data_IF_076302398221
#
_entry.id   IF_076302398221
#
_cell.length_a   1.000
_cell.length_b   1.000
_cell.length_c   1.000
_cell.angle_alpha   90.00
_cell.angle_beta   90.00
_cell.angle_gamma   90.00
#
_symmetry.space_group_name_H-M   'P 1'
#
loop_
_entity.id
_entity.type
_entity.pdbx_description
1 polymer ?
#
# COMPACT_ATOMS: atom_id res chain seq x y z
N UNK A 1 17.07 -13.41 -20.57
CA UNK A 1 16.98 -15.05 -20.24
C UNK A 1 15.67 -15.07 -20.27
N UNK A 2 15.30 -15.78 -20.88
CA UNK A 2 13.88 -16.58 -20.95
C UNK A 2 13.31 -17.84 -20.18
N UNK A 3 11.62 -18.22 -20.25
CA UNK A 3 11.91 -19.97 -19.81
C UNK A 3 12.14 -20.26 -18.14
N UNK A 4 11.10 -21.53 -18.25
CA UNK A 4 11.34 -22.01 -16.87
C UNK A 4 13.16 -22.09 -16.12
N UNK A 5 13.64 -22.86 -17.30
CA UNK A 5 15.38 -22.89 -16.50
C UNK A 5 16.09 -21.96 -15.85
N UNK A 6 15.34 -20.60 -16.62
CA UNK A 6 15.75 -19.27 -16.44
C UNK A 6 15.59 -18.56 -15.21
N UNK A 7 13.91 -18.50 -15.12
CA UNK A 7 13.51 -17.98 -13.81
C UNK A 7 13.67 -18.80 -12.64
N UNK A 8 14.22 -20.57 -12.51
CA UNK A 8 14.55 -20.95 -11.31
C UNK A 8 15.83 -20.52 -11.15
N UNK A 9 16.67 -20.20 -11.95
CA UNK A 9 17.80 -19.79 -11.32
C UNK A 9 17.89 -18.59 -10.71
N UNK A 10 17.21 -17.63 -11.66
CA UNK A 10 16.31 -16.14 -10.79
C UNK A 10 16.27 -16.53 -9.42
N UNK A 11 15.10 -17.10 -9.02
CA UNK A 11 14.62 -17.50 -7.84
C UNK A 11 15.26 -18.27 -6.81
N UNK A 12 16.07 -19.22 -7.68
CA UNK A 12 16.76 -20.03 -6.15
C UNK A 12 18.15 -19.58 -6.39
N UNK A 13 18.52 -18.41 -6.81
CA UNK A 13 19.84 -18.36 -6.68
C UNK A 13 20.06 -17.46 -5.50
N UNK A 14 21.10 -17.50 -4.66
CA UNK A 14 21.70 -16.19 -3.36
C UNK A 14 21.97 -14.91 -3.95
N UNK A 15 21.59 -13.97 -2.76
CA UNK A 15 21.82 -12.16 -2.94
C UNK A 15 22.89 -12.12 -3.51
N UNK A 16 24.25 -12.48 -3.89
CA UNK A 16 25.27 -12.22 -4.08
C UNK A 16 25.53 -12.74 -5.40
N UNK A 17 24.55 -13.93 -6.23
CA UNK A 17 24.80 -14.37 -7.48
C UNK A 17 23.82 -13.61 -8.32
N UNK A 18 22.86 -13.39 -7.60
CA UNK A 18 21.79 -12.44 -8.33
C UNK A 18 20.93 -11.79 -7.56
N UNK A 19 21.08 -10.53 -7.90
CA UNK A 19 20.49 -9.55 -6.75
C UNK A 19 19.26 -8.79 -7.72
N UNK A 20 17.75 -8.46 -6.65
CA UNK A 20 17.47 -7.35 -7.08
C UNK A 20 17.25 -6.17 -7.40
N UNK A 21 17.50 -5.70 -8.70
CA UNK A 21 17.41 -3.89 -8.88
C UNK A 21 16.50 -3.86 -9.63
N UNK A 22 16.27 -2.26 -9.53
CA UNK A 22 14.68 -1.52 -9.55
C UNK A 22 15.14 -0.79 -10.28
N UNK A 23 14.62 -0.33 -11.21
CA UNK A 23 15.17 1.27 -11.99
C UNK A 23 14.80 2.36 -11.48
N UNK A 24 15.68 3.33 -11.50
CA UNK A 24 15.99 4.35 -10.74
C UNK A 24 14.39 4.98 -10.77
N UNK A 25 13.54 5.04 -11.79
CA UNK A 25 12.09 6.03 -10.91
C UNK A 25 11.51 5.18 -10.15
N UNK A 26 11.68 4.13 -9.68
CA UNK A 26 11.12 3.09 -8.36
C UNK A 26 11.83 3.49 -7.05
N UNK A 27 12.94 3.37 -7.33
CA UNK A 27 13.97 3.72 -6.14
C UNK A 27 13.73 5.05 -5.68
N UNK A 28 13.44 6.22 -6.91
CA UNK A 28 13.56 7.52 -6.34
C UNK A 28 11.85 8.25 -5.89
N UNK A 29 10.55 7.10 -6.37
CA UNK A 29 9.23 7.47 -6.45
C UNK A 29 9.16 6.69 -5.12
N UNK A 30 9.06 5.18 -4.96
CA UNK A 30 8.75 4.23 -3.77
C UNK A 30 9.47 4.31 -2.55
N UNK A 31 11.34 4.35 -2.75
CA UNK A 31 12.28 4.86 -2.03
C UNK A 31 12.87 3.46 -1.66
N UNK A 32 13.99 3.72 -0.88
CA UNK A 32 15.65 2.77 -0.85
C UNK A 32 15.32 1.59 0.36
N UNK A 33 13.82 1.98 1.08
CA UNK A 33 13.72 0.66 2.35
C UNK A 33 12.75 0.78 2.19
N UNK A 34 12.24 0.37 0.81
CA UNK A 34 11.08 -1.07 0.59
C UNK A 34 11.65 -2.50 0.43
N UNK A 35 10.70 -3.29 0.18
CA UNK A 35 10.86 -4.44 -0.01
C UNK A 35 11.30 -5.03 -1.62
N UNK A 36 11.16 -3.57 -2.49
CA UNK A 36 11.75 -3.62 -3.66
C UNK A 36 13.51 -3.72 -3.53
N UNK A 37 13.98 -3.01 -2.61
CA UNK A 37 15.11 -2.99 -2.74
C UNK A 37 15.82 -3.44 -1.20
N UNK A 38 15.56 -4.26 -0.65
CA UNK A 38 16.03 -4.69 0.84
C UNK A 38 16.58 -6.05 0.41
N UNK A 39 17.73 -6.09 0.92
CA UNK A 39 18.82 -7.45 0.27
C UNK A 39 19.37 -7.72 1.78
N UNK A 40 19.56 -9.39 1.57
CA UNK A 40 20.21 -10.03 2.43
C UNK A 40 19.44 -10.11 3.75
N UNK A 41 19.80 -9.95 5.16
CA UNK A 41 19.48 -10.04 5.94
C UNK A 41 17.94 -9.34 5.99
N UNK A 42 18.08 -8.27 5.96
CA UNK A 42 16.93 -7.24 6.01
C UNK A 42 15.68 -7.64 5.04
N UNK A 43 16.03 -8.16 3.69
CA UNK A 43 14.97 -8.54 3.01
C UNK A 43 14.15 -10.08 4.04
N UNK A 44 15.37 -10.99 4.53
CA UNK A 44 14.68 -12.21 4.88
C UNK A 44 13.74 -11.68 6.34
N UNK A 45 13.90 -10.82 7.19
CA UNK A 45 13.50 -10.20 8.38
C UNK A 45 12.30 -9.98 7.84
N UNK A 46 11.73 -9.01 6.79
CA UNK A 46 11.31 -8.59 6.40
C UNK A 46 9.90 -9.35 6.24
N UNK A 47 10.15 -10.30 5.02
CA UNK A 47 9.40 -11.50 4.22
C UNK A 47 8.72 -12.40 5.84
N UNK A 48 9.96 -12.50 6.96
CA UNK A 48 9.18 -13.28 8.16
C UNK A 48 7.99 -12.15 9.01
N UNK A 49 8.25 -11.35 8.86
CA UNK A 49 6.75 -10.31 8.89
C UNK A 49 5.68 -10.51 8.34
N UNK A 50 6.24 -10.41 7.21
CA UNK A 50 5.07 -10.44 5.86
C UNK A 50 3.92 -11.79 6.02
N UNK A 51 4.57 -12.67 6.15
CA UNK A 51 4.83 -14.35 6.38
C UNK A 51 3.91 -14.28 7.74
N UNK A 52 4.17 -14.09 8.76
CA UNK A 52 3.62 -14.11 9.83
C UNK A 52 2.44 -13.44 9.90
N UNK A 53 2.25 -12.04 9.46
CA UNK A 53 1.17 -11.29 9.07
C UNK A 53 -0.15 -11.65 8.49
N UNK A 54 0.11 -12.46 6.96
CA UNK A 54 -0.32 -12.92 5.90
C UNK A 54 -0.75 -14.46 5.97
N UNK A 55 -0.48 -15.10 7.67
CA UNK A 55 -0.86 -16.46 7.73
C UNK A 55 -2.83 -16.55 7.28
N UNK A 56 -3.05 -18.07 7.15
CA UNK A 56 -4.06 -18.28 6.35
C UNK A 56 -5.16 -17.91 7.77
N UNK A 57 -5.20 -18.29 8.82
CA UNK A 57 -6.29 -17.80 9.52
C UNK A 57 -6.28 -16.43 9.59
N UNK A 58 -5.39 -15.27 9.07
CA UNK A 58 -5.67 -13.65 9.53
C UNK A 58 -6.30 -13.91 7.60
N UNK A 59 -5.97 -13.89 6.81
CA UNK A 59 -6.15 -13.77 5.53
C UNK A 59 -7.88 -14.35 5.45
N UNK A 60 -8.45 -15.53 6.15
CA UNK A 60 -9.89 -16.24 6.62
C UNK A 60 -10.48 -14.85 7.45
N UNK A 61 -9.85 -14.13 8.62
CA UNK A 61 -10.64 -13.33 9.20
C UNK A 61 -10.60 -11.82 8.31
N UNK A 62 -9.47 -11.57 7.80
CA UNK A 62 -10.08 -10.50 6.66
C UNK A 62 -11.34 -10.67 5.42
N UNK A 63 -11.69 -11.57 5.30
CA UNK A 63 -12.93 -12.33 3.91
C UNK A 63 -13.99 -10.73 4.69
N UNK A 64 -14.27 -11.28 5.79
CA UNK A 64 -15.87 -10.40 6.50
C UNK A 64 -15.38 -8.87 6.00
N UNK A 65 -14.07 -8.71 6.62
CA UNK A 65 -13.64 -6.59 6.13
C UNK A 65 -14.14 -6.86 4.80
N UNK A 66 -13.35 -7.20 3.82
CA UNK A 66 -13.37 -7.95 2.74
C UNK A 66 -14.87 -7.11 2.15
N UNK A 67 -16.08 -8.37 2.55
CA UNK A 67 -17.28 -8.33 1.91
C UNK A 67 -17.82 -7.12 2.13
N UNK A 68 -17.39 -6.35 3.64
CA UNK A 68 -17.97 -5.30 4.60
C UNK A 68 -17.63 -3.99 3.27
N UNK A 69 -16.50 -3.75 2.76
CA UNK A 69 -15.88 -2.88 2.41
C UNK A 69 -16.46 -2.69 0.79
N UNK A 70 -16.50 -3.84 0.21
CA UNK A 70 -16.88 -4.03 -1.20
C UNK A 70 -18.54 -3.90 -0.82
N UNK A 71 -19.50 -3.75 -0.22
CA UNK A 71 -21.06 -4.04 0.48
C UNK A 71 -20.86 -2.22 0.66
N UNK A 72 -20.48 -1.68 1.01
CA UNK A 72 -20.06 -0.27 1.15
C UNK A 72 -19.73 0.56 0.55
N UNK A 73 -18.54 0.43 -0.21
CA UNK A 73 -18.77 0.91 -1.79
C UNK A 73 -19.49 1.00 -2.85
N UNK A 74 -19.81 -0.59 -2.89
CA UNK A 74 -20.78 -0.38 -3.84
C UNK A 74 -22.47 0.72 -3.26
N UNK A 75 -22.68 0.40 -2.42
CA UNK A 75 -23.67 1.17 -1.85
C UNK A 75 -22.96 2.75 -1.71
N UNK A 76 -22.38 3.01 -1.24
CA UNK A 76 -21.79 4.64 -1.34
C UNK A 76 -21.94 4.95 -3.15
N UNK A 77 -21.17 4.03 -4.03
CA UNK A 77 -21.42 4.44 -5.19
C UNK A 77 -22.48 4.75 -6.19
N UNK A 78 -23.60 3.73 -5.66
CA UNK A 78 -25.04 3.84 -6.30
C UNK A 78 -25.39 5.03 -5.59
N UNK A 79 -25.47 5.03 -4.22
CA UNK A 79 -26.28 6.34 -3.65
C UNK A 79 -25.90 7.96 -4.46
N UNK A 80 -24.98 7.90 -4.51
CA UNK A 80 -24.38 9.24 -4.77
C UNK A 80 -24.43 9.55 -6.17
N UNK A 81 -25.47 9.24 -7.05
CA UNK A 81 -26.21 9.62 -7.96
C UNK A 81 -26.56 11.08 -8.37
N UNK A 82 -25.68 12.00 -7.77
CA UNK A 82 -25.87 12.99 -8.29
C UNK A 82 -25.11 14.01 -7.70
N UNK A 83 -23.51 13.97 -6.86
CA UNK A 83 -22.58 14.10 -6.29
C UNK A 83 -21.60 14.10 -7.55
N UNK A 84 -21.55 15.73 -8.20
CA UNK A 84 -20.72 15.65 -9.31
C UNK A 84 -19.92 17.02 -8.50
N UNK A 85 -19.66 15.98 -7.15
CA UNK A 85 -18.53 16.95 -6.52
C UNK A 85 -17.60 16.35 -6.04
N UNK A 86 -16.79 16.64 -7.06
CA UNK A 86 -15.00 16.54 -7.02
C UNK A 86 -14.43 17.12 -8.41
N UNK A 87 -15.21 18.77 -8.32
CA UNK A 87 -14.94 19.51 -8.97
C UNK A 87 -13.51 20.11 -8.90
N UNK A 88 -12.41 19.49 -9.52
CA UNK A 88 -11.31 19.96 -9.41
C UNK A 88 -10.14 19.00 -10.14
N UNK A 89 -10.08 18.95 -11.49
CA UNK A 89 -9.45 18.09 -12.46
C UNK A 89 -8.99 16.51 -11.90
N UNK A 90 -9.65 15.59 -12.12
CA UNK A 90 -9.77 14.14 -12.04
C UNK A 90 -10.40 13.55 -13.55
N UNK A 91 -9.02 13.29 -13.89
CA UNK A 91 -9.23 12.29 -15.68
C UNK A 91 -10.00 11.26 -15.56
N UNK A 92 -11.05 11.47 -16.44
CA UNK A 92 -11.59 10.27 -16.55
C UNK A 92 -11.37 9.03 -16.25
N UNK A 93 -10.09 8.53 -16.61
CA UNK A 93 -9.37 7.30 -15.60
C UNK A 93 -10.13 6.69 -14.38
N UNK A 94 -10.56 7.54 -13.56
CA UNK A 94 -10.61 7.05 -12.22
C UNK A 94 -12.03 7.21 -11.95
N UNK A 95 -13.33 7.37 -12.62
CA UNK A 95 -14.64 7.41 -12.82
C UNK A 95 -14.67 6.00 -12.18
N UNK A 96 -15.59 5.98 -11.27
CA UNK A 96 -15.84 4.51 -10.64
C UNK A 96 -17.87 4.13 -11.36
N UNK A 97 -18.48 4.85 -10.86
CA UNK A 97 -19.63 4.63 -11.40
C UNK A 97 -20.44 5.77 -12.40
N UNK A 98 -21.42 5.52 -12.84
CA UNK A 98 -22.46 6.14 -13.79
C UNK A 98 -23.50 6.38 -13.16
N UNK A 99 -24.09 7.77 -13.80
CA UNK A 99 -25.45 8.24 -13.38
C UNK A 99 -26.81 7.21 -13.99
N UNK A 100 -26.27 6.36 -15.06
CA UNK A 100 -27.40 5.43 -15.73
C UNK A 100 -27.44 3.99 -14.91
N UNK A 101 -25.94 3.94 -13.79
CA UNK A 101 -25.81 2.65 -12.95
C UNK A 101 -24.76 1.81 -13.31
N UNK A 102 -24.19 1.77 -14.26
CA UNK A 102 -23.02 1.25 -14.67
C UNK A 102 -21.66 1.16 -13.70
N UNK A 103 -20.75 0.17 -13.64
CA UNK A 103 -19.79 0.19 -12.80
C UNK A 103 -18.49 0.23 -13.63
N UNK A 104 -17.55 1.10 -14.17
CA UNK A 104 -16.28 0.71 -13.69
C UNK A 104 -15.49 0.05 -13.10
N UNK A 105 -15.07 -1.10 -13.47
CA UNK A 105 -15.00 -1.95 -12.66
C UNK A 105 -13.54 -2.07 -12.32
N UNK A 106 -12.92 -1.61 -13.61
CA UNK A 106 -10.92 -1.48 -13.05
C UNK A 106 -10.64 -0.12 -11.92
N UNK A 107 -11.31 0.77 -11.65
CA UNK A 107 -11.52 1.82 -11.36
C UNK A 107 -11.90 1.50 -9.84
N UNK A 108 -13.13 0.95 -9.97
CA UNK A 108 -14.19 0.38 -8.39
C UNK A 108 -12.99 -0.66 -7.82
N UNK A 109 -12.61 -1.79 -8.34
CA UNK A 109 -11.75 -2.84 -8.04
C UNK A 109 -10.24 -2.31 -7.11
N UNK A 110 -9.28 -1.04 -8.02
CA UNK A 110 -8.63 -0.78 -7.23
C UNK A 110 -8.77 0.34 -5.96
N UNK A 111 -9.41 0.65 -5.75
CA UNK A 111 -10.23 1.37 -4.69
C UNK A 111 -10.43 0.53 -4.06
N UNK A 112 -11.23 -0.68 -4.20
CA UNK A 112 -11.64 -1.83 -3.30
C UNK A 112 -10.28 -2.17 -2.74
N UNK A 113 -9.36 -2.66 -3.64
CA UNK A 113 -7.95 -3.21 -3.06
C UNK A 113 -7.31 -1.95 -2.49
N UNK A 114 -7.65 -1.09 -2.45
CA UNK A 114 -6.76 0.05 -1.42
C UNK A 114 -7.50 -0.32 -0.30
N UNK A 115 -8.95 0.26 -0.31
CA UNK A 115 -9.08 0.13 1.41
C UNK A 115 -9.30 -0.86 1.67
N UNK A 116 -8.92 -2.43 1.29
CA UNK A 116 -8.51 -3.67 2.15
C UNK A 116 -6.58 -3.36 3.15
N UNK A 117 -6.36 -3.49 1.67
CA UNK A 117 -5.10 -2.76 1.81
C UNK A 117 -4.79 -2.23 3.13
N UNK A 118 -5.58 -0.42 3.48
CA UNK A 118 -5.15 0.34 4.27
C UNK A 118 -5.33 -0.15 5.84
N UNK A 119 -7.14 -0.69 5.61
CA UNK A 119 -7.22 -1.16 6.66
C UNK A 119 -6.66 -2.26 7.34
N UNK A 120 -5.97 -2.79 6.82
CA UNK A 120 -5.11 -4.21 6.95
C UNK A 120 -3.35 -3.59 7.60
N UNK A 121 -3.28 -3.15 6.82
CA UNK A 121 -2.23 -2.19 7.42
C UNK A 121 -1.80 -0.92 8.06
N UNK A 122 -2.93 -0.50 8.45
CA UNK A 122 -3.18 1.03 9.95
C UNK A 122 -4.27 0.32 10.72
N UNK A 123 -4.90 -0.41 10.26
CA UNK A 123 -6.37 -0.30 10.81
C UNK A 123 -7.06 0.73 11.50
N UNK A 124 -7.62 1.42 10.16
CA UNK A 124 -7.98 2.52 10.68
C UNK A 124 -9.16 3.00 10.50
N UNK A 125 -10.10 3.60 10.32
CA UNK A 125 -11.55 4.00 9.91
C UNK A 125 -11.49 4.50 8.50
N UNK A 126 -12.63 4.09 7.78
CA UNK A 126 -13.39 4.85 6.55
C UNK A 126 -13.21 6.63 7.10
N UNK A 127 -12.96 7.31 5.46
CA UNK A 127 -13.08 8.61 5.89
C UNK A 127 -12.15 9.67 4.98
N UNK A 128 -12.41 11.11 4.85
CA UNK A 128 -11.49 12.02 4.30
C UNK A 128 -10.33 11.55 3.47
N UNK A 129 -9.78 11.43 5.07
CA UNK A 129 -7.91 11.24 5.18
C UNK A 129 -8.11 10.09 4.45
N UNK A 130 -8.29 8.67 4.18
CA UNK A 130 -8.35 7.52 3.16
C UNK A 130 -8.91 7.65 1.55
N UNK A 131 -9.66 8.88 1.41
CA UNK A 131 -9.86 9.09 0.02
C UNK A 131 -8.81 10.17 -0.41
N UNK A 132 -8.12 11.06 0.12
CA UNK A 132 -7.24 11.82 -0.05
C UNK A 132 -5.59 10.84 -0.86
N UNK A 133 -5.77 9.99 0.56
CA UNK A 133 -4.58 8.93 0.19
C UNK A 133 -4.44 7.81 -0.75
N UNK A 134 -5.98 7.54 -1.65
CA UNK A 134 -5.90 6.65 -2.65
C UNK A 134 -5.83 7.84 -3.80
N UNK A 135 -5.96 8.76 -3.44
CA UNK A 135 -6.13 9.83 -4.81
C UNK A 135 -4.35 10.02 -4.92
N UNK A 136 -3.30 10.04 -4.00
CA UNK A 136 -1.79 10.05 -4.06
C UNK A 136 -1.00 9.26 -4.29
N UNK A 137 -1.92 8.01 -3.46
CA UNK A 137 -1.03 6.47 -4.18
C UNK A 137 -1.64 6.18 -5.73
N UNK A 138 -2.54 6.32 -6.09
CA UNK A 138 -3.07 6.68 -7.66
C UNK A 138 -2.24 6.80 -8.19
N UNK A 139 -1.63 8.40 -7.95
CA UNK A 139 -0.68 9.06 -8.72
C UNK A 139 0.61 8.65 -8.39
N UNK A 140 1.11 7.92 -7.59
CA UNK A 140 2.18 7.54 -7.23
C UNK A 140 2.52 6.10 -8.22
N UNK A 141 1.36 5.46 -8.54
CA UNK A 141 1.73 4.38 -9.04
C UNK A 141 1.74 4.59 -10.67
N UNK A 142 0.89 5.83 -11.43
CA UNK A 142 1.42 5.94 -12.72
C UNK A 142 2.84 6.36 -13.28
N UNK A 143 3.40 7.10 -12.39
CA UNK A 143 4.99 7.09 -12.81
C UNK A 143 5.96 6.06 -12.66
N UNK A 144 5.50 4.97 -11.65
CA UNK A 144 6.94 4.18 -11.06
C UNK A 144 7.23 3.03 -12.21
N UNK A 145 7.15 2.88 -13.21
CA UNK A 145 7.99 2.37 -14.29
C UNK A 145 8.22 3.39 -15.57
N UNK A 146 7.87 4.98 -15.23
CA UNK A 146 8.06 6.08 -16.34
C UNK A 146 9.83 6.18 -16.59
N UNK A 147 9.95 6.68 -17.41
CA UNK A 147 12.18 7.23 -17.38
C UNK A 147 11.89 8.19 -16.70
N UNK A 148 12.53 8.49 -15.61
CA UNK A 148 13.05 9.13 -14.42
C UNK A 148 13.22 10.34 -14.22
N UNK A 149 12.77 11.64 -15.76
CA UNK A 149 13.08 12.55 -16.16
C UNK A 149 12.60 13.71 -15.29
N UNK A 150 12.71 14.51 -14.39
CA UNK A 150 12.73 15.47 -13.48
C UNK A 150 12.05 17.01 -14.28
N UNK A 151 11.35 16.83 -15.15
CA UNK A 151 10.89 18.25 -16.05
C UNK A 151 9.81 18.77 -15.60
N UNK A 152 9.32 19.67 -15.55
CA UNK A 152 8.37 20.79 -14.35
C UNK A 152 6.71 20.02 -14.60
N UNK A 153 6.53 19.40 -15.91
CA UNK A 153 5.20 19.03 -16.63
C UNK A 153 5.17 17.40 -16.42
N UNK A 154 6.05 16.45 -15.53
CA UNK A 154 6.29 15.17 -15.92
C UNK A 154 5.16 14.10 -14.80
N UNK A 155 4.81 13.12 -15.21
CA UNK A 155 4.03 12.57 -14.34
C UNK A 155 5.28 11.87 -13.05
N UNK A 156 6.40 11.82 -13.52
CA UNK A 156 7.60 11.64 -12.31
C UNK A 156 7.26 12.84 -11.14
N UNK A 157 7.57 13.75 -11.37
CA UNK A 157 7.41 14.82 -10.21
C UNK A 157 6.33 14.63 -9.79
N UNK A 158 4.85 15.14 -10.48
CA UNK A 158 3.68 14.65 -9.90
C UNK A 158 3.88 13.60 -8.64
N UNK A 159 4.34 12.50 -9.27
CA UNK A 159 4.29 10.83 -8.35
C UNK A 159 5.09 11.26 -7.18
N UNK A 160 6.54 12.43 -7.13
CA UNK A 160 7.02 12.49 -6.10
C UNK A 160 6.94 13.77 -4.79
N UNK A 161 5.63 14.38 -5.60
CA UNK A 161 4.89 15.09 -4.41
C UNK A 161 3.77 14.30 -4.23
N UNK A 162 3.29 13.68 -4.31
CA UNK A 162 2.29 12.24 -3.85
C UNK A 162 2.54 12.06 -2.93
N UNK A 163 4.22 11.34 -3.21
CA UNK A 163 4.99 10.70 -1.77
C UNK A 163 5.08 11.36 -0.65
N UNK A 164 5.24 12.71 -0.96
CA UNK A 164 5.44 13.45 0.18
C UNK A 164 4.55 13.55 0.99
N UNK A 165 3.32 13.75 0.66
CA UNK A 165 1.94 13.98 0.93
C UNK A 165 1.46 12.47 1.63
N UNK A 166 2.02 11.90 1.06
CA UNK A 166 1.19 10.33 1.61
C UNK A 166 2.52 10.29 2.90
N UNK A 167 3.51 10.44 3.10
CA UNK A 167 4.60 9.92 3.96
C UNK A 167 4.04 11.26 4.95
N UNK A 168 3.19 12.56 4.77
CA UNK A 168 2.60 13.51 5.48
C UNK A 168 1.72 13.50 6.48
N UNK A 169 1.05 12.53 5.75
CA UNK A 169 -0.21 11.76 6.22
C UNK A 169 0.05 10.30 7.34
N UNK A 170 1.07 9.63 6.69
CA UNK A 170 0.99 8.45 7.43
C UNK A 170 1.88 8.36 8.60
N UNK A 171 2.93 9.05 8.61
CA UNK A 171 3.82 9.67 10.15
C UNK A 171 3.17 9.80 11.15
N UNK A 172 1.85 10.63 11.47
CA UNK A 172 1.01 10.76 12.41
C UNK A 172 0.75 9.39 13.17
N UNK A 173 0.19 8.70 12.37
CA UNK A 173 -0.51 7.44 12.39
C UNK A 173 0.29 6.69 12.34
N UNK A 174 1.34 6.13 12.42
CA UNK A 174 2.66 5.15 12.96
C UNK A 174 3.08 6.09 14.27
N UNK A 175 3.29 7.01 14.75
CA UNK A 175 3.67 7.27 15.54
C UNK A 175 2.37 7.22 16.89
N UNK A 176 1.24 7.72 16.52
CA UNK A 176 -0.02 7.34 17.55
C UNK A 176 -0.39 5.78 17.88
N UNK A 177 0.31 5.04 17.04
CA UNK A 177 0.27 3.76 16.83
C UNK A 177 1.49 3.11 17.99
N UNK A 178 2.55 3.76 17.69
CA UNK A 178 3.47 3.01 18.31
C UNK A 178 3.43 3.91 20.15
N UNK A 179 2.85 4.96 20.37
CA UNK A 179 2.18 5.78 21.42
C UNK A 179 1.42 4.67 22.41
N UNK A 180 0.63 3.87 21.56
CA UNK A 180 -0.60 3.14 21.74
C UNK A 180 0.00 1.81 22.39
N UNK A 181 0.90 1.07 22.07
CA UNK A 181 1.32 0.03 22.05
C UNK A 181 1.68 -0.68 23.67
N UNK A 182 1.71 0.02 24.38
CA UNK A 182 1.66 0.20 26.03
C UNK A 182 0.55 -0.59 26.33
N UNK A 183 -0.68 0.04 25.83
CA UNK A 183 -2.21 -0.12 25.96
C UNK A 183 -2.70 -1.67 26.01
N UNK A 184 -3.13 -2.14 27.08
CA UNK A 184 -3.50 -3.91 27.18
C UNK A 184 -5.01 -3.79 25.72
N UNK A 185 -5.69 -2.99 25.40
CA UNK A 185 -6.58 -3.21 24.41
C UNK A 185 -6.05 -3.20 22.69
N UNK A 186 -4.88 -2.69 23.07
CA UNK A 186 -4.10 -2.87 21.55
C UNK A 186 -3.13 -3.78 21.26
N UNK A 187 -2.25 -4.40 22.39
CA UNK A 187 -2.04 -5.80 22.37
C UNK A 187 -2.89 -6.88 21.63
N UNK A 188 -4.10 -6.68 21.25
CA UNK A 188 -5.53 -7.53 20.67
C UNK A 188 -5.90 -7.28 19.31
N UNK A 189 -5.37 -5.75 19.08
CA UNK A 189 -5.19 -5.17 17.65
C UNK A 189 -4.17 -5.62 16.81
N UNK A 190 -4.27 -6.15 15.93
CA UNK A 190 -2.88 -6.52 15.01
C UNK A 190 -3.25 -6.28 13.93
N UNK A 191 -3.05 -5.33 13.33
CA UNK A 191 -2.67 -4.61 12.34
C UNK A 191 -0.88 -4.85 11.69
N UNK A 192 -0.82 -4.25 10.36
CA UNK A 192 0.77 -4.90 9.94
C UNK A 192 1.94 -3.81 10.66
N UNK A 193 1.38 -2.26 11.18
CA UNK A 193 2.13 -1.27 11.51
C UNK A 193 2.53 -1.99 12.41
N UNK A 194 1.31 -2.50 13.59
CA UNK A 194 1.75 -2.89 14.87
C UNK A 194 2.67 -4.00 14.87
N UNK A 195 2.50 -5.22 14.22
CA UNK A 195 3.27 -6.50 13.99
C UNK A 195 4.88 -5.97 13.56
N UNK A 196 5.32 -4.78 12.54
CA UNK A 196 6.49 -4.54 12.18
C UNK A 196 7.02 -3.63 13.55
N UNK A 197 6.24 -2.74 14.46
CA UNK A 197 6.47 -2.28 15.64
C UNK A 197 7.43 -3.19 16.56
N UNK A 198 6.24 -4.39 16.76
CA UNK A 198 6.47 -5.72 18.13
C UNK A 198 7.90 -6.08 17.25
N UNK A 199 8.11 -6.24 16.26
CA UNK A 199 9.18 -7.51 15.48
C UNK A 199 10.72 -6.51 15.82
N UNK A 200 10.28 -4.66 15.71
CA UNK A 200 11.86 -3.93 16.36
C UNK A 200 12.11 -3.80 17.46
N UNK A 201 11.21 -4.14 18.60
CA UNK A 201 11.37 -3.84 19.79
C UNK A 201 11.80 -5.23 20.36
N UNK A 202 11.46 -6.49 19.31
CA UNK A 202 12.11 -7.71 19.95
C UNK A 202 13.60 -7.88 19.53
N UNK A 203 14.18 -7.15 18.06
CA UNK A 203 15.35 -7.10 17.84
C UNK A 203 16.11 -6.27 18.86
N UNK A 204 15.42 -4.85 19.33
CA UNK A 204 16.03 -3.88 20.18
C UNK A 204 16.58 -4.49 21.22
N UNK A 205 15.85 -5.37 21.63
CA UNK A 205 16.16 -6.35 23.31
C UNK A 205 17.11 -7.48 22.97
N UNK A 206 17.57 -8.17 21.74
CA UNK A 206 18.61 -8.92 21.37
C UNK A 206 19.62 -8.43 21.14
N UNK A 207 20.19 -6.99 21.39
CA UNK A 207 21.54 -6.75 21.21
C UNK A 207 22.04 -5.97 22.22
N UNK A 208 21.56 -6.28 23.82
CA UNK A 208 21.72 -5.63 24.99
C UNK A 208 22.24 -6.69 25.72
#
# INVERSE_FOLDING_TARGET
MTGPASNKLMFSSDDETVSTTQPESVRRIVGKHTIFELVGLKSKQMRLVYMGFLKADRVRACIKDMDRIVKLRLAKGFSDKGNEFSGKQFSDSNKEFSGDGKIYVVPAMKHITFDVAFKLIFGLPEGEVEEELFRDFTTVFKPILSVPVNFLATNFRRGLRARERIIKALVPMIREAKAKMGDELVRNKIDFITSLLRFKDEEGKGNN
#
